data_IF_921165431206
#
_entry.id   IF_921165431206
#
_cell.length_a   1.000
_cell.length_b   1.000
_cell.length_c   1.000
_cell.angle_alpha   90.00
_cell.angle_beta   90.00
_cell.angle_gamma   90.00
#
_symmetry.space_group_name_H-M   'P 1'
#
loop_
_entity.id
_entity.type
_entity.pdbx_description
1 polymer ?
#
# COMPACT_ATOMS: atom_id res chain seq x y z
N UNK A 1 -20.32 13.49 -4.10
CA UNK A 1 -18.84 13.65 -4.28
C UNK A 1 -19.44 14.25 -6.01
N UNK A 2 -18.66 15.30 -5.93
CA UNK A 2 -18.37 16.72 -7.16
C UNK A 2 -17.66 15.67 -7.99
N UNK A 3 -17.69 15.63 -9.60
CA UNK A 3 -17.08 14.52 -10.12
C UNK A 3 -16.04 15.69 -10.83
N UNK A 4 -14.85 14.74 -10.71
CA UNK A 4 -13.70 15.38 -11.02
C UNK A 4 -13.91 16.00 -12.33
N UNK A 5 -12.87 17.36 -12.71
CA UNK A 5 -12.97 17.43 -14.03
C UNK A 5 -11.56 17.55 -14.65
N UNK A 6 -11.53 17.72 -15.95
CA UNK A 6 -10.19 17.69 -16.65
C UNK A 6 -9.60 18.82 -16.50
N UNK A 7 -10.23 20.08 -15.79
CA UNK A 7 -9.59 21.31 -15.46
C UNK A 7 -8.80 20.96 -13.92
N UNK A 8 -9.81 20.37 -12.86
CA UNK A 8 -8.84 20.65 -12.19
C UNK A 8 -7.54 19.20 -11.92
N UNK A 9 -7.75 18.40 -12.96
CA UNK A 9 -6.48 17.22 -12.80
C UNK A 9 -5.35 18.42 -13.90
N UNK A 10 -5.80 19.29 -14.59
CA UNK A 10 -4.86 19.75 -15.44
C UNK A 10 -3.95 20.74 -14.61
N UNK A 11 -5.27 21.68 -13.95
CA UNK A 11 -4.16 22.70 -13.01
C UNK A 11 -2.80 22.56 -12.18
N UNK A 12 -2.71 21.69 -11.64
CA UNK A 12 -2.30 21.00 -10.94
C UNK A 12 -1.08 19.99 -11.36
N UNK A 13 -0.89 20.55 -12.70
CA UNK A 13 0.63 19.64 -13.41
C UNK A 13 1.52 20.67 -13.42
N UNK A 14 2.72 20.40 -12.85
CA UNK A 14 3.83 22.31 -13.20
C UNK A 14 4.98 21.50 -13.70
N UNK A 15 5.23 20.13 -13.80
CA UNK A 15 5.99 19.32 -14.68
C UNK A 15 6.20 17.90 -15.36
N UNK A 16 4.99 17.99 -15.52
CA UNK A 16 4.40 16.44 -15.82
C UNK A 16 4.26 15.23 -15.01
N UNK A 17 4.30 15.82 -13.96
CA UNK A 17 3.94 14.52 -12.63
C UNK A 17 3.37 15.51 -11.44
N UNK A 18 1.90 15.46 -12.24
CA UNK A 18 0.67 15.43 -11.45
C UNK A 18 -0.54 15.14 -11.84
N UNK A 19 -1.42 14.53 -11.60
CA UNK A 19 -2.69 13.61 -12.06
C UNK A 19 -3.69 13.77 -10.96
N UNK A 20 -5.10 13.64 -11.39
CA UNK A 20 -5.67 13.39 -10.03
C UNK A 20 -5.60 11.90 -9.36
N UNK A 21 -4.97 11.76 -8.19
CA UNK A 21 -4.98 10.35 -7.67
C UNK A 21 -6.24 10.33 -7.21
N UNK A 22 -6.80 8.86 -7.89
CA UNK A 22 -8.21 8.58 -7.19
C UNK A 22 -8.07 6.97 -6.33
N UNK A 23 -8.54 6.94 -5.26
CA UNK A 23 -8.89 5.36 -4.23
C UNK A 23 -10.39 4.99 -4.83
N UNK A 24 -9.90 4.06 -5.28
CA UNK A 24 -10.78 2.61 -5.34
C UNK A 24 -10.74 1.58 -4.65
N UNK A 25 -11.56 1.13 -3.96
CA UNK A 25 -11.45 -0.08 -3.25
C UNK A 25 -9.89 -0.18 -2.30
N UNK A 26 -9.32 0.72 -1.70
CA UNK A 26 -7.90 0.25 -0.84
C UNK A 26 -6.73 0.39 -2.40
N UNK A 27 -7.30 0.39 -3.91
CA UNK A 27 -6.59 0.87 -4.62
C UNK A 27 -6.11 1.93 -5.57
N UNK A 28 -5.00 2.56 -5.47
CA UNK A 28 -4.98 4.07 -6.06
C UNK A 28 -4.73 4.36 -7.35
N UNK A 29 -5.49 4.76 -8.63
CA UNK A 29 -4.77 5.24 -9.62
C UNK A 29 -4.55 6.28 -10.16
N UNK A 30 -3.91 6.99 -11.02
CA UNK A 30 -3.83 8.10 -10.77
C UNK A 30 -4.13 9.24 -12.68
N UNK A 31 -5.03 9.90 -12.57
CA UNK A 31 -5.67 10.00 -13.98
C UNK A 31 -4.40 11.29 -14.34
N UNK A 32 -3.61 11.35 -14.91
CA UNK A 32 -2.47 12.52 -15.85
C UNK A 32 -3.63 12.98 -16.48
N UNK A 33 -3.81 14.30 -16.66
CA UNK A 33 -4.14 15.14 -17.90
C UNK A 33 -3.53 16.06 -18.26
N UNK A 34 -3.32 16.33 -19.99
CA UNK A 34 -2.06 17.32 -20.11
C UNK A 34 -2.88 17.26 -21.65
N UNK A 35 -2.61 18.35 -21.93
CA UNK A 35 -3.58 19.48 -23.58
C UNK A 35 -2.23 20.11 -24.63
N UNK A 36 -2.51 20.18 -25.34
CA UNK A 36 -1.77 21.30 -26.24
C UNK A 36 -2.35 21.94 -27.21
N UNK A 37 -2.61 22.95 -27.99
CA UNK A 37 -3.56 23.77 -28.39
C UNK A 37 -4.65 22.94 -29.43
N UNK A 38 -4.63 21.94 -29.72
CA UNK A 38 -5.46 20.92 -30.52
C UNK A 38 -5.91 19.52 -30.11
N UNK A 39 -4.86 19.01 -29.04
CA UNK A 39 -5.04 17.59 -28.91
C UNK A 39 -4.91 17.75 -26.88
N UNK A 40 -5.77 16.48 -26.28
CA UNK A 40 -5.91 16.30 -25.34
C UNK A 40 -5.09 14.87 -24.62
N UNK A 41 -4.46 14.81 -23.79
CA UNK A 41 -3.87 13.47 -23.33
C UNK A 41 -4.35 12.70 -21.88
N UNK A 42 -4.28 11.54 -21.81
CA UNK A 42 -5.13 10.85 -20.36
C UNK A 42 -3.80 10.11 -20.52
N UNK A 43 -3.23 9.84 -19.10
CA UNK A 43 -2.32 8.78 -18.75
C UNK A 43 -2.77 8.32 -17.48
N UNK A 44 -3.26 7.13 -17.66
CA UNK A 44 -4.13 6.46 -16.03
C UNK A 44 -2.34 5.08 -15.67
N UNK A 45 -2.25 6.16 -14.68
CA UNK A 45 -1.14 5.53 -13.95
C UNK A 45 -1.47 4.46 -12.57
N UNK A 46 -1.94 3.25 -13.11
CA UNK A 46 -2.58 2.40 -12.17
C UNK A 46 -1.68 1.67 -10.89
N UNK A 47 -0.44 2.85 -10.26
CA UNK A 47 -0.24 1.96 -9.55
C UNK A 47 -0.51 1.24 -8.19
N UNK A 48 -0.82 -0.05 -8.74
CA UNK A 48 -1.23 -0.83 -7.60
C UNK A 48 -1.64 -2.26 -8.33
N UNK A 49 -0.81 -3.23 -8.42
CA UNK A 49 -0.76 -4.82 -8.56
C UNK A 49 -2.24 -5.17 -9.36
N UNK A 50 -2.71 -4.50 -9.72
CA UNK A 50 -4.50 -5.39 -10.36
C UNK A 50 -4.92 -5.11 -11.36
N UNK A 51 -4.71 -6.52 -12.12
CA UNK A 51 -4.81 -6.28 -13.41
C UNK A 51 -6.42 -6.93 -14.09
N UNK A 52 -7.03 -7.19 -12.79
CA UNK A 52 -8.53 -7.43 -13.20
C UNK A 52 -9.53 -5.95 -13.50
N UNK A 53 -8.93 -4.73 -12.95
CA UNK A 53 -9.20 -3.84 -12.98
C UNK A 53 -9.03 -3.01 -14.04
N UNK A 54 -7.95 -3.42 -14.38
CA UNK A 54 -6.59 -2.94 -15.34
C UNK A 54 -7.46 -3.57 -17.06
N UNK A 55 -7.99 -5.09 -17.41
CA UNK A 55 -8.50 -5.36 -18.07
C UNK A 55 -9.81 -4.77 -18.16
N UNK A 56 -10.59 -4.78 -17.44
CA UNK A 56 -11.76 -4.08 -17.86
C UNK A 56 -12.06 -2.79 -18.34
N UNK A 57 -10.93 -2.33 -17.52
CA UNK A 57 -10.59 -0.50 -18.26
C UNK A 57 -10.31 -0.35 -19.41
N UNK A 58 -9.48 -0.88 -19.64
CA UNK A 58 -9.05 -1.18 -21.29
C UNK A 58 -9.89 -1.86 -21.94
N UNK A 59 -10.77 -2.80 -21.78
CA UNK A 59 -11.58 -3.59 -22.69
C UNK A 59 -12.91 -2.31 -22.62
N UNK A 60 -13.67 -1.73 -21.81
CA UNK A 60 -14.10 -0.61 -21.84
C UNK A 60 -14.60 0.86 -22.04
N UNK A 61 -13.05 0.90 -22.45
CA UNK A 61 -12.29 2.09 -23.15
C UNK A 61 -12.01 2.14 -24.27
N UNK A 62 -11.25 0.66 -24.49
CA UNK A 62 -10.82 0.98 -25.64
C UNK A 62 -11.58 0.77 -27.02
N UNK A 63 -12.82 0.05 -26.58
CA UNK A 63 -14.05 -0.20 -27.87
C UNK A 63 -14.72 1.01 -28.18
N UNK A 64 -14.86 1.86 -26.82
CA UNK A 64 -15.26 3.12 -26.94
C UNK A 64 -14.41 4.42 -27.59
N UNK A 65 -13.44 4.40 -27.38
CA UNK A 65 -12.34 4.83 -28.10
C UNK A 65 -12.26 4.60 -29.72
N UNK A 66 -12.39 3.24 -29.80
CA UNK A 66 -12.09 2.99 -31.73
C UNK A 66 -13.84 3.61 -32.01
N UNK A 67 -14.33 3.74 -31.48
CA UNK A 67 -15.97 4.11 -32.37
C UNK A 67 -15.54 5.19 -32.19
N UNK A 68 -15.41 6.43 -31.21
CA UNK A 68 -14.97 7.56 -30.97
C UNK A 68 -14.35 8.01 -32.59
N UNK A 69 -12.57 7.41 -32.74
CA UNK A 69 -11.85 7.95 -33.62
C UNK A 69 -12.32 7.35 -34.74
N UNK A 70 -13.30 6.57 -35.54
CA UNK A 70 -14.19 6.57 -36.65
C UNK A 70 -15.15 7.75 -36.68
N UNK A 71 -16.07 7.53 -35.55
CA UNK A 71 -17.27 8.30 -35.98
C UNK A 71 -16.95 10.01 -36.03
N UNK A 72 -15.56 10.42 -35.49
CA UNK A 72 -14.80 11.61 -35.71
C UNK A 72 -13.92 12.10 -36.81
N UNK A 73 -13.27 10.65 -37.17
CA UNK A 73 -12.56 10.44 -38.42
C UNK A 73 -11.64 10.95 -38.11
N UNK A 74 -11.20 10.66 -36.59
CA UNK A 74 -9.83 11.28 -35.76
C UNK A 74 -8.73 10.17 -36.27
N UNK A 75 -7.58 10.73 -36.41
CA UNK A 75 -6.42 9.87 -36.28
C UNK A 75 -5.63 10.72 -35.23
N UNK A 76 -5.04 9.50 -34.56
CA UNK A 76 -4.05 10.40 -33.27
C UNK A 76 -2.68 10.12 -33.39
N UNK A 77 -1.85 11.23 -33.42
CA UNK A 77 -0.49 11.26 -34.00
C UNK A 77 0.59 10.28 -33.01
N UNK A 78 -0.01 9.85 -31.80
CA UNK A 78 0.97 9.08 -31.30
C UNK A 78 0.35 8.07 -30.94
N UNK A 79 0.90 6.76 -30.77
CA UNK A 79 1.30 5.50 -30.44
C UNK A 79 -0.46 5.62 -28.81
N UNK A 80 -0.90 5.53 -29.34
CA UNK A 80 -2.00 4.87 -28.41
C UNK A 80 -2.03 3.56 -27.42
N UNK A 81 -1.58 3.96 -26.31
CA UNK A 81 -1.14 2.33 -25.52
C UNK A 81 -1.63 1.83 -24.47
N UNK A 82 -2.11 0.59 -24.62
CA UNK A 82 -3.06 0.45 -23.22
C UNK A 82 -1.95 -0.84 -22.98
N UNK A 83 -0.93 -0.53 -22.14
CA UNK A 83 -0.24 -1.62 -21.60
C UNK A 83 -0.08 -1.93 -20.25
N UNK A 84 0.00 -3.10 -19.75
CA UNK A 84 -0.18 -3.47 -18.25
C UNK A 84 0.15 -2.35 -16.93
N UNK A 85 1.17 -0.91 -17.19
CA UNK A 85 1.11 0.04 -16.52
C UNK A 85 0.42 1.30 -16.56
N UNK A 86 -0.25 1.37 -17.82
CA UNK A 86 -0.14 2.96 -18.21
C UNK A 86 -1.72 2.53 -19.51
N UNK A 87 -3.00 3.30 -19.32
CA UNK A 87 -3.51 3.50 -20.34
C UNK A 87 -3.58 4.96 -20.96
N UNK A 88 -2.78 5.42 -22.26
CA UNK A 88 -2.46 6.58 -23.14
C UNK A 88 -3.63 6.54 -23.86
N UNK A 89 -4.97 7.75 -23.86
CA UNK A 89 -5.45 7.62 -24.78
C UNK A 89 -5.00 9.09 -25.21
N UNK A 90 -5.77 9.85 -26.52
CA UNK A 90 -4.72 10.89 -27.25
C UNK A 90 -6.65 11.33 -28.07
N UNK A 91 -7.36 12.55 -27.24
CA UNK A 91 -8.55 12.65 -28.27
C UNK A 91 -8.18 14.52 -29.19
N UNK A 92 -9.11 14.91 -29.92
CA UNK A 92 -8.90 15.98 -29.98
C UNK A 92 -9.44 17.00 -28.59
N UNK A 93 -8.91 18.28 -28.76
CA UNK A 93 -9.37 18.90 -27.47
C UNK A 93 -10.85 19.32 -26.96
N UNK A 94 -11.41 19.67 -27.98
CA UNK A 94 -12.64 19.39 -27.51
C UNK A 94 -13.56 19.03 -26.85
N UNK A 95 -13.32 17.17 -26.92
CA UNK A 95 -13.85 16.15 -25.93
C UNK A 95 -12.88 15.92 -24.41
N UNK A 96 -12.22 16.74 -24.42
CA UNK A 96 -10.97 16.72 -23.41
C UNK A 96 -11.84 16.45 -22.24
N UNK A 97 -13.04 17.33 -22.19
CA UNK A 97 -14.20 16.90 -20.33
C UNK A 97 -15.04 15.75 -20.75
N UNK A 98 -15.49 15.51 -21.98
CA UNK A 98 -15.95 14.25 -22.47
C UNK A 98 -15.52 12.74 -21.93
N UNK A 99 -14.49 12.95 -22.29
CA UNK A 99 -13.22 11.62 -22.42
C UNK A 99 -13.05 11.63 -21.12
N UNK A 100 -12.39 12.86 -20.45
CA UNK A 100 -12.59 12.36 -18.67
C UNK A 100 -13.38 12.21 -17.79
N UNK A 101 -14.85 12.58 -18.08
CA UNK A 101 -15.50 11.92 -17.59
C UNK A 101 -16.14 10.35 -18.05
N UNK A 102 -15.98 10.25 -19.41
CA UNK A 102 -16.26 8.91 -19.64
C UNK A 102 -15.20 7.44 -18.67
N UNK A 103 -14.23 7.82 -19.08
CA UNK A 103 -13.29 7.21 -18.35
C UNK A 103 -13.00 7.14 -16.97
N UNK A 104 -13.65 7.97 -16.27
CA UNK A 104 -13.92 8.43 -15.04
C UNK A 104 -15.32 7.28 -14.44
N UNK A 105 -16.15 7.26 -15.66
CA UNK A 105 -17.57 6.65 -15.08
C UNK A 105 -17.16 5.51 -15.27
N UNK A 106 -16.54 5.28 -16.39
CA UNK A 106 -16.03 3.57 -16.67
C UNK A 106 -15.31 3.15 -15.07
N UNK A 107 -14.53 3.84 -14.91
CA UNK A 107 -14.11 3.69 -13.41
C UNK A 107 -15.22 3.83 -11.93
N UNK A 108 -15.84 4.03 -12.33
CA UNK A 108 -17.15 4.48 -11.18
C UNK A 108 -17.92 3.38 -11.54
N UNK A 109 -18.52 2.72 -12.45
CA UNK A 109 -19.24 1.72 -12.53
C UNK A 109 -18.90 0.72 -12.18
N UNK A 110 -17.75 -0.05 -11.93
CA UNK A 110 -17.26 -1.21 -11.63
C UNK A 110 -17.91 -1.58 -9.87
N UNK A 111 -18.77 -1.24 -9.90
CA UNK A 111 -20.05 -1.99 -8.60
C UNK A 111 -20.05 -2.38 -7.21
N UNK A 112 -18.67 -2.00 -7.03
CA UNK A 112 -18.33 -2.40 -5.77
C UNK A 112 -17.39 -0.99 -4.90
N UNK A 113 -17.82 0.10 -5.34
CA UNK A 113 -17.33 1.35 -5.77
C UNK A 113 -17.18 2.17 -4.41
N UNK A 114 -16.26 2.11 -3.48
CA UNK A 114 -16.80 2.62 -1.92
C UNK A 114 -15.61 3.71 -2.26
N UNK A 115 -16.36 4.96 -2.04
CA UNK A 115 -15.57 6.64 -2.14
C UNK A 115 -14.52 6.72 -2.96
N UNK A 116 -15.09 8.05 -3.77
CA UNK A 116 -14.16 8.77 -4.66
C UNK A 116 -13.57 10.47 -3.71
N UNK A 117 -12.35 10.18 -3.39
CA UNK A 117 -12.27 11.75 -3.32
C UNK A 117 -11.48 12.23 -4.35
N UNK A 118 -11.95 13.63 -5.14
CA UNK A 118 -11.28 14.87 -5.56
C UNK A 118 -10.05 15.43 -4.73
N UNK A 119 -9.12 15.48 -5.13
CA UNK A 119 -7.94 15.86 -4.14
C UNK A 119 -6.70 16.66 -5.23
N UNK A 120 -7.11 17.71 -5.35
CA UNK A 120 -5.98 18.78 -5.81
C UNK A 120 -4.18 18.10 -4.89
N UNK A 121 -3.81 17.80 -5.53
CA UNK A 121 -2.50 17.64 -4.83
C UNK A 121 -2.37 18.70 -3.60
N UNK A 122 -1.93 18.40 -2.60
CA UNK A 122 -0.94 19.24 -1.57
C UNK A 122 0.03 19.33 -2.60
N UNK A 123 0.53 20.19 -2.74
CA UNK A 123 1.63 20.70 -2.80
C UNK A 123 2.56 20.31 -1.21
N UNK A 124 2.70 18.86 -1.15
CA UNK A 124 3.11 19.06 -0.15
C UNK A 124 4.49 18.63 0.52
N UNK A 125 5.03 19.98 0.77
CA UNK A 125 6.15 19.97 1.34
C UNK A 125 6.49 19.62 2.70
N UNK A 126 5.21 18.41 3.18
CA UNK A 126 5.54 17.99 4.46
C UNK A 126 6.79 16.55 4.25
N UNK A 127 7.41 16.84 4.63
CA UNK A 127 8.86 15.94 4.81
C UNK A 127 8.22 14.73 5.81
N UNK A 128 7.13 14.60 6.53
CA UNK A 128 6.80 14.00 7.39
C UNK A 128 5.23 13.74 7.40
N UNK A 129 5.23 12.33 8.77
CA UNK A 129 3.75 12.34 8.63
C UNK A 129 3.44 11.50 9.81
N UNK A 130 2.82 12.07 10.74
CA UNK A 130 2.02 11.58 12.15
C UNK A 130 1.63 10.90 12.14
N UNK A 131 1.68 9.76 12.90
CA UNK A 131 0.46 8.85 12.90
C UNK A 131 -0.66 9.10 14.03
N UNK A 132 -1.74 8.98 14.10
CA UNK A 132 -2.78 9.33 14.74
C UNK A 132 -2.18 9.32 16.30
N UNK A 133 -2.44 9.45 17.12
CA UNK A 133 -1.92 9.82 18.18
C UNK A 133 -2.74 8.87 19.35
N UNK A 134 -4.23 8.70 18.98
CA UNK A 134 -4.84 7.60 19.73
C UNK A 134 -5.21 6.25 18.65
N UNK A 135 -4.72 5.96 17.67
CA UNK A 135 -4.55 4.63 16.70
C UNK A 135 -4.62 3.59 17.79
N UNK A 136 -3.57 3.52 18.49
CA UNK A 136 -3.46 2.73 19.69
C UNK A 136 -3.86 3.16 20.55
N UNK A 137 -4.64 1.84 21.51
CA UNK A 137 -4.70 2.54 22.83
C UNK A 137 -4.51 1.18 23.67
N UNK A 138 -3.39 1.42 24.39
CA UNK A 138 -3.16 0.46 25.67
C UNK A 138 -3.97 -0.41 26.51
N UNK A 139 -4.37 -1.05 26.90
CA UNK A 139 -5.30 -1.81 27.41
C UNK A 139 -4.57 -3.08 28.28
N UNK A 140 -2.93 -2.90 28.39
CA UNK A 140 -2.77 -4.07 29.36
C UNK A 140 -1.42 -3.75 29.47
N UNK A 141 -0.48 -3.99 30.53
CA UNK A 141 1.02 -4.10 30.26
C UNK A 141 1.81 -5.81 30.87
N UNK A 142 2.35 -6.00 30.43
CA UNK A 142 3.36 -7.05 30.61
C UNK A 142 4.75 -6.63 30.47
N UNK A 143 5.60 -7.81 30.70
CA UNK A 143 7.27 -7.60 30.82
C UNK A 143 7.50 -7.12 29.52
N UNK A 144 7.44 -7.99 28.40
CA UNK A 144 7.66 -7.17 27.38
C UNK A 144 7.23 -5.88 26.55
N UNK A 145 6.89 -5.13 27.45
CA UNK A 145 6.18 -3.77 27.31
C UNK A 145 4.58 -3.75 27.29
N UNK A 146 3.62 -2.80 26.32
CA UNK A 146 2.22 -2.17 26.60
C UNK A 146 1.46 -3.36 25.50
N UNK A 147 0.42 -3.88 25.87
CA UNK A 147 -0.85 -4.50 25.14
C UNK A 147 -1.58 -3.79 24.94
N UNK A 148 -1.67 -3.78 23.38
CA UNK A 148 -2.38 -2.49 22.36
C UNK A 148 -3.41 -3.20 21.63
N UNK A 149 -4.90 -2.16 21.39
CA UNK A 149 -5.96 -2.38 20.71
C UNK A 149 -5.47 -0.99 19.67
N UNK A 150 -6.44 -1.46 18.69
CA UNK A 150 -6.99 -0.15 17.60
C UNK A 150 -8.03 0.48 18.17
N UNK A 151 -8.07 1.62 17.86
CA UNK A 151 -9.30 2.77 17.36
C UNK A 151 -9.56 2.62 16.14
N UNK A 152 -10.72 2.06 15.67
CA UNK A 152 -11.28 1.49 15.07
C UNK A 152 -11.66 2.60 13.39
N UNK A 153 -11.69 3.61 14.14
CA UNK A 153 -12.13 4.81 13.34
C UNK A 153 -10.93 5.77 12.79
N UNK A 154 -9.84 5.73 13.69
CA UNK A 154 -8.59 6.48 12.98
C UNK A 154 -7.97 5.24 12.42
N UNK A 155 -8.17 4.08 12.78
CA UNK A 155 -7.19 3.07 11.97
C UNK A 155 -7.77 2.87 10.63
N UNK A 156 -9.33 3.08 10.41
CA UNK A 156 -10.18 3.25 9.27
C UNK A 156 -9.19 4.62 8.28
N UNK A 157 -8.85 5.41 8.79
CA UNK A 157 -8.39 6.90 8.35
C UNK A 157 -7.10 6.95 7.98
N UNK A 158 -6.08 6.06 8.53
CA UNK A 158 -4.86 5.74 8.20
C UNK A 158 -4.81 4.98 7.18
N UNK A 159 -5.38 3.96 6.76
CA UNK A 159 -6.16 2.79 6.06
C UNK A 159 -5.97 3.77 4.89
N UNK A 160 -6.90 4.58 4.93
CA UNK A 160 -7.54 5.67 3.78
C UNK A 160 -6.41 5.76 3.45
N UNK A 161 -5.56 7.46 4.35
CA UNK A 161 -4.26 7.70 3.85
C UNK A 161 -3.25 6.97 3.26
N UNK A 162 -3.17 5.62 3.58
CA UNK A 162 -1.88 4.58 3.34
C UNK A 162 -2.16 4.58 2.01
N UNK A 163 -3.62 4.17 1.34
CA UNK A 163 -3.82 3.90 0.26
C UNK A 163 -3.78 4.95 -0.66
N UNK A 164 -4.15 6.46 -0.23
CA UNK A 164 -4.13 7.54 -0.90
C UNK A 164 -2.30 7.40 -1.58
N UNK A 165 -1.98 7.84 -0.34
CA UNK A 165 -0.05 7.82 -1.18
C UNK A 165 0.58 7.27 -0.06
N UNK A 166 0.77 5.57 -0.12
CA UNK A 166 2.02 4.75 0.68
C UNK A 166 3.47 5.24 1.13
N UNK A 167 3.58 6.56 0.49
CA UNK A 167 5.06 7.22 0.99
C UNK A 167 4.42 7.36 1.78
N UNK A 168 3.77 7.72 2.51
CA UNK A 168 3.50 8.27 3.99
C UNK A 168 4.47 7.60 5.33
N UNK A 169 4.46 6.14 4.29
CA UNK A 169 5.04 5.00 5.34
C UNK A 169 7.03 5.49 5.28
N UNK A 170 7.37 5.87 4.46
CA UNK A 170 8.41 6.07 4.37
C UNK A 170 8.98 7.88 5.16
N UNK A 171 7.99 8.20 5.51
CA UNK A 171 7.86 10.01 6.07
C UNK A 171 7.12 9.75 7.39
N UNK A 172 7.16 8.46 8.07
CA UNK A 172 7.11 8.31 9.03
C UNK A 172 8.10 8.54 10.16
N UNK A 173 8.49 8.58 11.51
CA UNK A 173 9.15 8.60 12.57
C UNK A 173 9.24 7.26 12.28
N UNK A 174 10.80 6.16 12.97
CA UNK A 174 10.78 4.98 13.47
C UNK A 174 9.62 4.03 14.09
N UNK A 175 9.70 5.24 15.31
CA UNK A 175 8.51 4.55 16.43
C UNK A 175 7.35 4.46 15.76
N UNK A 176 6.64 5.88 15.28
CA UNK A 176 5.57 5.71 14.28
C UNK A 176 5.12 4.15 13.44
N UNK A 177 6.53 4.06 12.70
CA UNK A 177 6.49 2.79 11.93
C UNK A 177 5.77 1.55 12.68
N UNK A 178 6.52 1.51 13.88
CA UNK A 178 6.20 0.75 14.47
C UNK A 178 5.17 0.14 15.26
N UNK A 179 4.47 1.59 15.66
CA UNK A 179 3.30 1.81 15.96
C UNK A 179 2.00 1.25 14.64
N UNK A 180 2.60 2.11 13.55
CA UNK A 180 1.44 1.46 12.39
C UNK A 180 1.42 0.02 12.09
N UNK A 181 2.78 -0.74 12.22
CA UNK A 181 2.81 -2.18 12.09
C UNK A 181 2.03 -2.93 13.25
N UNK A 182 2.10 -2.37 14.27
CA UNK A 182 1.06 -2.78 15.38
C UNK A 182 -0.28 -2.72 15.16
N UNK A 183 -0.58 -1.37 15.12
CA UNK A 183 -2.21 -1.33 15.03
C UNK A 183 -2.75 -2.38 13.66
N UNK A 184 -1.63 -2.40 12.50
CA UNK A 184 -1.97 -3.53 11.40
C UNK A 184 -2.48 -4.94 12.06
N UNK A 185 -1.38 -5.15 12.55
CA UNK A 185 -1.33 -6.62 13.54
C UNK A 185 -2.60 -6.83 14.25
N UNK A 186 -2.88 -5.80 14.92
CA UNK A 186 -4.51 -6.08 16.03
C UNK A 186 -5.33 -5.69 14.91
N UNK A 187 -5.71 -4.94 14.09
CA UNK A 187 -6.71 -5.10 12.96
C UNK A 187 -6.61 -6.42 12.39
N UNK A 188 -6.23 -7.03 12.16
CA UNK A 188 -6.69 -8.36 11.83
C UNK A 188 -7.67 -9.63 12.74
N UNK A 189 -7.36 -9.15 14.03
CA UNK A 189 -7.93 -9.77 15.16
C UNK A 189 -7.42 -11.54 14.96
N UNK A 190 -6.09 -11.69 14.32
CA UNK A 190 -6.05 -13.14 14.49
C UNK A 190 -4.82 -13.60 15.70
N UNK A 191 -4.53 -12.10 16.91
CA UNK A 191 -3.73 -12.46 17.70
C UNK A 191 -4.31 -12.08 18.89
N UNK A 192 -4.06 -12.95 20.20
CA UNK A 192 -4.72 -12.79 21.36
C UNK A 192 -4.59 -11.64 21.78
N UNK A 193 -2.95 -11.31 22.06
CA UNK A 193 -2.35 -10.18 22.36
C UNK A 193 -1.11 -9.36 21.15
N UNK A 194 -1.59 -8.40 20.83
CA UNK A 194 -0.48 -7.86 20.47
C UNK A 194 0.50 -6.51 21.33
N UNK A 195 1.62 -6.31 21.36
CA UNK A 195 2.49 -5.77 22.50
C UNK A 195 3.43 -5.13 21.22
N UNK A 196 3.40 -3.99 22.10
CA UNK A 196 4.31 -2.71 21.09
C UNK A 196 5.51 -2.71 22.30
N UNK A 197 6.67 -3.40 21.82
CA UNK A 197 7.45 -3.10 22.71
C UNK A 197 8.00 -1.59 23.11
N UNK A 198 8.86 -1.43 24.57
CA UNK A 198 9.55 -0.20 24.22
C UNK A 198 9.97 0.82 23.18
N UNK A 199 10.13 2.09 23.28
CA UNK A 199 11.46 2.50 22.39
C UNK A 199 12.46 2.21 22.07
N UNK A 200 13.43 1.69 23.29
CA UNK A 200 14.50 1.56 23.57
C UNK A 200 14.84 0.09 24.38
N UNK A 201 15.67 -0.44 24.21
CA UNK A 201 16.30 -1.73 25.01
C UNK A 201 15.09 -2.72 24.66
N UNK A 202 15.10 -2.75 23.66
CA UNK A 202 13.91 -4.26 22.97
C UNK A 202 14.62 -5.45 22.58
N UNK A 203 16.04 -5.24 21.97
CA UNK A 203 16.97 -6.22 21.34
C UNK A 203 16.14 -6.31 20.04
N UNK A 204 15.37 -5.20 19.44
CA UNK A 204 15.08 -5.59 18.10
C UNK A 204 13.73 -6.27 18.16
N UNK A 205 13.35 -6.36 18.83
CA UNK A 205 11.91 -6.67 19.40
C UNK A 205 10.99 -5.52 19.26
N UNK A 206 10.66 -5.02 18.10
CA UNK A 206 9.40 -3.70 17.80
C UNK A 206 8.20 -4.18 18.22
N UNK A 207 7.58 -5.57 17.86
CA UNK A 207 6.00 -5.92 18.02
C UNK A 207 6.38 -7.04 18.68
N UNK A 208 5.34 -7.85 19.33
CA UNK A 208 5.45 -9.45 19.98
C UNK A 208 4.07 -9.61 19.64
N UNK A 209 3.64 -11.03 18.88
CA UNK A 209 2.51 -11.25 18.83
C UNK A 209 2.18 -12.71 19.23
N UNK A 210 1.10 -12.53 20.17
CA UNK A 210 0.65 -13.88 20.69
C UNK A 210 -0.61 -14.57 20.09
N UNK A 211 -0.35 -16.06 19.68
CA UNK A 211 -1.94 -16.96 19.80
C UNK A 211 -2.33 -17.57 20.47
N UNK A 212 -3.01 -18.55 21.03
CA UNK A 212 -3.19 -19.71 21.70
C UNK A 212 -3.59 -20.38 20.58
N UNK A 213 -4.05 -19.94 19.71
CA UNK A 213 -4.05 -21.49 18.53
C UNK A 213 -3.14 -21.60 18.02
N UNK A 214 -1.47 -20.76 18.10
CA UNK A 214 -0.12 -21.29 18.29
C UNK A 214 0.52 -22.05 18.91
N UNK A 215 -0.63 -22.83 20.26
CA UNK A 215 -0.05 -23.45 20.96
C UNK A 215 1.22 -22.53 22.27
N UNK A 216 0.25 -21.75 22.29
CA UNK A 216 0.87 -20.38 23.12
C UNK A 216 2.27 -19.98 22.51
N UNK A 217 2.91 -20.21 21.29
CA UNK A 217 3.96 -19.46 20.72
C UNK A 217 3.84 -18.16 20.46
N UNK A 218 4.95 -17.07 20.15
CA UNK A 218 5.25 -16.11 20.27
C UNK A 218 5.79 -16.00 19.07
N UNK A 219 5.27 -14.61 17.96
CA UNK A 219 6.46 -14.52 16.84
C UNK A 219 6.31 -13.19 17.28
N UNK A 220 7.95 -12.57 17.29
CA UNK A 220 8.75 -11.38 17.56
C UNK A 220 8.54 -10.77 15.74
N UNK A 221 8.40 -9.53 15.91
CA UNK A 221 8.67 -9.09 14.67
C UNK A 221 9.59 -7.72 15.12
N UNK A 222 10.42 -7.67 13.85
CA UNK A 222 11.43 -6.80 13.75
C UNK A 222 10.72 -5.79 12.68
N UNK A 223 11.00 -4.21 12.36
CA UNK A 223 10.08 -3.21 12.18
C UNK A 223 11.71 -2.31 11.64
N UNK A 224 11.92 -2.25 10.33
CA UNK A 224 12.93 -1.43 9.68
C UNK A 224 12.85 -0.74 8.52
N UNK A 225 12.42 1.00 8.87
CA UNK A 225 11.93 1.66 8.00
C UNK A 225 13.40 2.59 7.31
N UNK A 226 13.52 1.61 6.21
CA UNK A 226 14.54 1.92 5.11
C UNK A 226 14.19 2.96 3.89
N UNK A 227 14.76 4.00 3.92
CA UNK A 227 14.60 4.95 2.43
C UNK A 227 15.39 3.98 1.40
N UNK A 228 16.59 4.03 1.42
CA UNK A 228 17.58 3.72 0.28
C UNK A 228 18.30 2.34 0.49
N UNK A 229 18.39 2.08 1.38
CA UNK A 229 19.02 0.73 1.47
C UNK A 229 18.67 -0.58 1.50
N UNK A 230 19.03 -1.40 1.21
CA UNK A 230 18.39 -2.49 1.47
C UNK A 230 18.72 -3.44 3.04
N UNK A 231 17.90 -4.16 3.35
CA UNK A 231 18.11 -5.07 4.26
C UNK A 231 19.17 -6.08 4.59
N UNK A 232 20.29 -5.81 5.36
CA UNK A 232 21.40 -6.50 4.86
C UNK A 232 20.98 -8.31 5.72
N UNK A 233 21.95 -8.96 5.80
CA UNK A 233 22.24 -10.32 6.06
C UNK A 233 22.47 -9.87 7.95
N UNK A 234 23.41 -9.24 7.76
CA UNK A 234 23.44 -8.74 9.63
C UNK A 234 22.49 -8.34 10.18
N UNK A 235 21.42 -7.62 9.90
CA UNK A 235 20.22 -7.00 10.63
C UNK A 235 19.21 -8.40 10.61
N UNK A 236 19.17 -9.64 9.36
CA UNK A 236 18.65 -10.88 9.64
C UNK A 236 19.35 -11.36 10.55
N UNK A 237 20.44 -12.02 10.32
CA UNK A 237 21.19 -12.28 11.54
C UNK A 237 20.88 -12.31 13.11
N UNK A 238 20.73 -10.85 13.48
CA UNK A 238 20.75 -10.36 14.45
C UNK A 238 19.13 -10.84 15.04
N UNK A 239 17.87 -10.61 14.47
CA UNK A 239 16.87 -11.08 14.47
C UNK A 239 16.97 -12.55 14.51
N UNK A 240 17.59 -13.22 13.85
CA UNK A 240 17.85 -15.06 14.03
C UNK A 240 18.51 -15.29 15.43
N UNK A 241 19.52 -14.53 15.87
CA UNK A 241 20.12 -14.45 16.89
C UNK A 241 19.03 -14.01 18.34
N UNK A 242 18.20 -13.32 18.41
CA UNK A 242 17.25 -12.70 18.91
C UNK A 242 16.31 -14.20 19.15
N UNK A 243 15.47 -14.76 18.39
CA UNK A 243 14.95 -16.30 18.25
C UNK A 243 15.72 -17.01 19.04
N UNK A 244 16.45 -17.58 18.90
CA UNK A 244 17.59 -18.45 19.54
C UNK A 244 17.58 -17.93 21.23
N UNK A 245 17.39 -17.04 21.93
CA UNK A 245 16.74 -16.58 23.42
C UNK A 245 14.97 -17.29 23.60
N UNK A 246 14.57 -16.89 22.74
CA UNK A 246 13.09 -17.13 22.87
C UNK A 246 12.64 -18.41 22.75
N UNK A 247 11.81 -19.09 23.63
CA UNK A 247 10.69 -20.39 23.77
C UNK A 247 10.78 -21.39 22.33
N UNK A 248 11.23 -22.47 22.90
CA UNK A 248 11.30 -23.44 21.60
C UNK A 248 9.71 -23.48 21.04
N UNK A 249 10.09 -22.89 19.56
CA UNK A 249 8.67 -22.88 18.43
C UNK A 249 8.82 -21.34 18.33
N UNK A 250 9.10 -20.54 18.70
CA UNK A 250 8.78 -18.97 18.58
C UNK A 250 9.52 -19.14 17.13
N UNK A 251 8.31 -17.95 16.51
CA UNK A 251 8.69 -17.64 15.10
C UNK A 251 9.10 -16.06 15.08
N UNK A 252 9.78 -15.48 14.25
CA UNK A 252 10.32 -14.70 13.91
C UNK A 252 10.20 -13.54 12.37
N UNK A 253 9.49 -12.34 12.31
CA UNK A 253 9.17 -12.03 11.31
C UNK A 253 10.19 -10.21 11.10
N UNK A 254 10.62 -10.02 9.50
CA UNK A 254 11.40 -9.16 9.98
C UNK A 254 10.54 -8.07 8.69
N UNK A 255 10.43 -7.06 8.98
CA UNK A 255 9.03 -6.36 8.08
C UNK A 255 10.11 -5.01 7.95
N UNK A 256 10.44 -4.74 6.45
CA UNK A 256 10.87 -3.66 6.14
C UNK A 256 9.60 -2.82 4.38
N UNK A 257 10.23 -1.15 4.27
CA UNK A 257 9.36 -0.29 3.88
C UNK A 257 10.68 -0.62 2.40
N UNK A 258 11.55 -1.22 2.55
CA UNK A 258 12.86 -0.93 1.19
C UNK A 258 12.62 -2.61 0.88
N UNK A 259 14.07 -2.96 0.13
CA UNK A 259 13.71 -4.52 0.10
C UNK A 259 15.26 -5.34 1.07
N UNK A 260 14.80 -6.51 1.10
CA UNK A 260 16.01 -7.25 1.54
C UNK A 260 17.31 -7.60 0.16
N UNK A 261 18.34 -8.27 0.67
CA UNK A 261 19.69 -8.00 0.01
C UNK A 261 19.40 -9.47 -0.64
N UNK A 262 20.06 -9.31 -2.37
CA UNK A 262 19.57 -10.59 -3.23
C UNK A 262 20.53 -12.16 -2.33
N UNK A 263 21.34 -12.11 -2.02
CA UNK A 263 21.85 -12.77 -1.25
C UNK A 263 21.73 -13.34 0.31
N UNK A 264 21.00 -12.72 0.73
CA UNK A 264 20.51 -13.15 2.25
C UNK A 264 19.92 -14.93 2.37
N UNK A 265 19.33 -15.46 1.25
CA UNK A 265 19.49 -16.80 1.39
C UNK A 265 20.49 -18.00 1.33
N UNK A 266 21.62 -17.13 0.90
CA UNK A 266 23.22 -17.99 1.13
C UNK A 266 23.38 -17.83 2.20
N UNK A 267 23.36 -16.97 3.24
CA UNK A 267 23.72 -17.03 4.56
C UNK A 267 22.54 -18.59 5.39
N UNK A 268 23.75 -19.17 5.98
CA UNK A 268 23.17 -20.55 6.73
C UNK A 268 22.04 -20.49 7.60
N UNK A 269 22.73 -19.37 8.33
CA UNK A 269 21.84 -19.28 9.56
C UNK A 269 20.14 -18.83 8.94
N UNK A 270 20.04 -17.90 8.07
CA UNK A 270 19.10 -17.27 7.68
C UNK A 270 18.07 -18.48 6.83
N UNK A 271 19.05 -19.05 5.47
CA UNK A 271 18.35 -20.42 5.07
C UNK A 271 17.41 -21.21 6.10
N UNK A 272 18.37 -21.85 6.49
CA UNK A 272 17.88 -22.97 7.84
C UNK A 272 16.65 -21.85 8.38
N UNK A 273 16.41 -20.93 8.79
CA UNK A 273 15.62 -20.06 9.55
C UNK A 273 14.10 -20.13 8.80
N UNK A 274 14.91 -19.79 7.57
CA UNK A 274 13.46 -19.77 6.18
C UNK A 274 12.48 -20.92 5.99
N UNK A 275 13.40 -21.95 5.88
CA UNK A 275 13.30 -23.37 5.08
C UNK A 275 12.61 -24.11 6.58
N UNK A 276 12.72 -24.08 7.80
CA UNK A 276 11.93 -24.43 8.89
C UNK A 276 10.60 -23.24 9.50
N UNK A 277 10.07 -22.44 8.60
CA UNK A 277 9.44 -21.39 8.79
C UNK A 277 9.27 -20.73 10.45
N UNK A 278 10.20 -20.62 10.91
CA UNK A 278 10.78 -19.68 11.93
C UNK A 278 11.22 -18.54 11.75
N UNK A 279 11.51 -17.98 10.58
CA UNK A 279 11.86 -16.68 9.77
C UNK A 279 10.75 -16.14 8.93
N UNK A 280 10.44 -15.07 8.89
CA UNK A 280 8.88 -14.69 7.74
C UNK A 280 10.25 -13.33 7.20
N UNK A 281 10.49 -12.74 5.97
CA UNK A 281 10.45 -11.81 5.27
C UNK A 281 9.85 -11.14 4.67
N UNK A 282 9.32 -9.68 5.46
CA UNK A 282 8.40 -9.39 4.68
C UNK A 282 8.44 -7.54 4.18
N UNK A 283 8.09 -7.42 2.91
CA UNK A 283 8.22 -6.34 2.59
C UNK A 283 6.92 -5.79 2.47
N UNK A 284 6.78 -4.38 2.78
CA UNK A 284 5.56 -3.46 2.95
C UNK A 284 5.05 -4.05 2.15
N UNK A 285 5.02 -3.74 1.10
CA UNK A 285 3.68 -3.98 0.07
C UNK A 285 3.19 -5.10 0.17
N UNK A 286 3.30 -6.28 0.61
CA UNK A 286 2.69 -7.90 0.86
C UNK A 286 1.71 -7.65 1.92
N UNK A 287 2.39 -6.81 2.94
CA UNK A 287 1.55 -6.55 4.04
C UNK A 287 -0.14 -5.34 4.28
N UNK A 288 0.31 -4.36 3.34
CA UNK A 288 -0.71 -2.91 3.29
C UNK A 288 -1.77 -3.90 2.21
N UNK A 289 -1.21 -4.64 1.12
CA UNK A 289 -2.02 -5.29 0.16
C UNK A 289 -3.04 -6.10 1.13
N UNK A 290 -2.47 -7.55 2.07
CA UNK A 290 -3.26 -7.83 2.48
C UNK A 290 -4.10 -7.30 3.83
N UNK A 291 -3.76 -5.74 4.14
CA UNK A 291 -4.77 -5.51 5.18
C UNK A 291 -6.04 -4.97 4.61
N UNK A 292 -5.80 -4.47 3.52
CA UNK A 292 -6.81 -3.71 2.27
C UNK A 292 -7.31 -5.08 2.00
N UNK A 293 -7.33 -6.42 1.43
CA UNK A 293 -7.84 -7.76 1.33
C UNK A 293 -8.69 -7.79 2.34
N UNK A 294 -8.10 -7.92 3.59
CA UNK A 294 -9.07 -8.42 4.74
C UNK A 294 -10.16 -7.32 5.18
N UNK A 295 -10.32 -5.95 5.02
CA UNK A 295 -11.20 -5.12 5.42
C UNK A 295 -12.64 -5.05 4.33
N UNK A 296 -12.04 -5.73 2.93
CA UNK A 296 -13.34 -5.84 2.12
C UNK A 296 -14.00 -6.91 2.11
N UNK A 297 -13.04 -8.61 2.27
CA UNK A 297 -13.65 -10.00 2.38
C UNK A 297 -14.41 -10.12 3.79
N UNK A 298 -14.36 -9.61 4.81
CA UNK A 298 -15.08 -10.30 6.32
C UNK A 298 -13.92 -11.41 6.77
N UNK A 299 -12.90 -12.09 5.56
CA UNK A 299 -12.13 -12.66 6.38
C UNK A 299 -10.64 -12.22 6.83
N UNK A 300 -10.28 -13.33 8.02
CA UNK A 300 -9.33 -13.04 8.37
C UNK A 300 -7.79 -12.72 7.67
N UNK A 301 -6.86 -11.98 8.14
CA UNK A 301 -5.87 -11.84 6.95
C UNK A 301 -4.91 -12.83 7.62
N UNK A 302 -4.67 -14.25 6.51
CA UNK A 302 -4.02 -14.75 6.62
C UNK A 302 -2.40 -14.36 6.38
N UNK A 303 -1.44 -14.31 7.11
CA UNK A 303 -0.05 -14.30 6.94
C UNK A 303 0.75 -15.65 6.83
N UNK A 304 1.01 -15.51 5.29
CA UNK A 304 1.59 -17.05 4.78
C UNK A 304 0.68 -18.41 4.21
N UNK A 305 0.78 -18.86 3.18
CA UNK A 305 1.62 -18.79 2.03
C UNK A 305 1.17 -17.98 0.56
N UNK A 306 1.84 -17.71 0.04
CA UNK A 306 2.03 -18.38 -1.51
C UNK A 306 3.19 -18.65 -1.54
N UNK A 307 3.09 -20.03 -2.11
CA UNK A 307 3.81 -20.80 -3.17
C UNK A 307 4.27 -20.44 -4.19
#
# INVERSE_FOLDING_TARGET
MNRPTFELSRRNSKNGRSGVCHVLKGRSFTIRASRSRTRAWFDFDMHCGNHEIKEIVSKSLWSRYLQHLEAERYRPTMYVNVTHKVILLQVRKDFEEEWFSSAYDVCADLENLIRIRAMSWLTNDKTTYELPAGILRVVGRVEDGDVVEIDKRLFTRFIEDLTMDYHILKRMSPRDFERAIAAVYARTGQFDRVILTPASGDEGRDVILEASKWGDKRMIVEVKRYRRRCVSAETVNSLVGVLTGEEPGAKAALLTTSTFAPQLKRHRSIRKALENESLELLELIELVEGCIQSDYSSEPLHFGTRR
#
